data_IF_421993254120
#
_entry.id   IF_421993254120
#
_cell.length_a   1.000
_cell.length_b   1.000
_cell.length_c   1.000
_cell.angle_alpha   90.00
_cell.angle_beta   90.00
_cell.angle_gamma   90.00
#
_symmetry.space_group_name_H-M   'P 1'
#
loop_
_entity.id
_entity.type
_entity.pdbx_description
1 polymer ?
#
# COMPACT_ATOMS: atom_id res chain seq x y z
N UNK A 1 -2.02 -30.56 -61.05
CA UNK A 1 -2.76 -29.28 -60.55
C UNK A 1 -2.94 -29.36 -58.61
N UNK A 2 -2.36 -29.35 -57.85
CA UNK A 2 -2.64 -29.82 -56.61
C UNK A 2 -2.76 -28.79 -55.44
N UNK A 3 -4.28 -28.86 -55.02
CA UNK A 3 -4.34 -27.28 -54.00
C UNK A 3 -4.14 -28.14 -52.81
N UNK A 4 -3.25 -27.03 -51.79
CA UNK A 4 -2.72 -27.34 -50.45
C UNK A 4 -4.34 -27.14 -49.73
N UNK A 5 -4.77 -27.17 -48.74
CA UNK A 5 -5.57 -26.62 -48.03
C UNK A 5 -5.40 -25.99 -46.92
N UNK A 6 -5.21 -24.51 -46.66
CA UNK A 6 -4.80 -23.88 -45.58
C UNK A 6 -5.38 -24.29 -43.91
N UNK A 7 -4.87 -24.85 -43.26
CA UNK A 7 -5.66 -25.09 -42.08
C UNK A 7 -5.70 -23.89 -41.56
N UNK A 8 -6.78 -23.04 -41.10
CA UNK A 8 -6.78 -22.07 -40.27
C UNK A 8 -6.94 -22.63 -38.76
N UNK A 9 -5.65 -21.70 -38.12
CA UNK A 9 -5.72 -21.78 -36.34
C UNK A 9 -6.76 -21.40 -35.97
N UNK A 10 -6.98 -21.81 -34.65
CA UNK A 10 -8.14 -21.15 -33.98
C UNK A 10 -7.93 -20.12 -33.32
N UNK A 11 -7.62 -18.67 -33.63
CA UNK A 11 -7.92 -17.58 -32.39
C UNK A 11 -8.39 -17.55 -31.69
N UNK A 12 -8.35 -19.00 -30.61
CA UNK A 12 -9.63 -19.17 -29.55
C UNK A 12 -8.54 -18.70 -28.11
N UNK A 13 -7.36 -19.48 -28.72
CA UNK A 13 -6.26 -19.71 -27.44
C UNK A 13 -5.35 -18.05 -27.18
N UNK A 14 -5.05 -17.56 -27.73
CA UNK A 14 -4.74 -16.26 -27.47
C UNK A 14 -5.67 -15.46 -26.40
N UNK A 15 -6.87 -15.07 -26.58
CA UNK A 15 -7.89 -14.31 -25.78
C UNK A 15 -7.39 -14.64 -24.31
N UNK A 16 -7.35 -15.97 -23.78
CA UNK A 16 -7.15 -16.81 -22.92
C UNK A 16 -5.76 -16.43 -21.66
N UNK A 17 -4.75 -16.15 -22.84
CA UNK A 17 -3.18 -15.70 -22.23
C UNK A 17 -3.62 -14.57 -21.81
N UNK A 18 -4.32 -13.20 -22.64
CA UNK A 18 -4.57 -12.55 -22.12
C UNK A 18 -5.28 -11.55 -20.84
N UNK A 19 -6.27 -12.76 -20.48
CA UNK A 19 -6.94 -12.64 -19.61
C UNK A 19 -6.54 -13.10 -18.32
N UNK A 20 -5.07 -14.19 -18.10
CA UNK A 20 -4.85 -14.91 -17.60
C UNK A 20 -3.87 -14.10 -16.86
N UNK A 21 -2.74 -12.87 -17.47
CA UNK A 21 -2.23 -12.32 -16.89
C UNK A 21 -2.60 -10.69 -16.48
N UNK A 22 -3.98 -10.60 -16.20
CA UNK A 22 -4.55 -9.74 -15.60
C UNK A 22 -5.03 -9.95 -14.47
N UNK A 23 -5.21 -11.41 -13.87
CA UNK A 23 -5.76 -11.97 -12.88
C UNK A 23 -4.69 -12.00 -11.71
N UNK A 24 -3.23 -11.87 -12.44
CA UNK A 24 -1.89 -12.54 -11.33
C UNK A 24 -1.68 -11.49 -10.45
N UNK A 25 -1.93 -10.31 -10.74
CA UNK A 25 -1.39 -8.95 -9.68
C UNK A 25 -1.99 -8.85 -8.32
N UNK A 26 -3.35 -9.10 -7.96
CA UNK A 26 -4.07 -8.66 -7.84
C UNK A 26 -3.95 -9.39 -5.80
N UNK A 27 -3.02 -10.52 -5.93
CA UNK A 27 -3.63 -11.27 -4.64
C UNK A 27 -2.38 -11.04 -4.09
N UNK A 28 -1.53 -10.36 -3.98
CA UNK A 28 -0.21 -10.11 -3.28
C UNK A 28 -0.42 -8.72 -2.74
N UNK A 29 -1.00 -7.67 -3.17
CA UNK A 29 -1.62 -6.12 -2.57
C UNK A 29 -2.61 -6.08 -1.38
N UNK A 30 -3.04 -7.33 -1.00
CA UNK A 30 -4.25 -7.30 -0.01
C UNK A 30 -3.89 -6.91 1.56
N UNK A 31 -2.69 -7.26 1.67
CA UNK A 31 -2.12 -6.75 2.88
C UNK A 31 -1.25 -5.79 2.84
N UNK A 32 -1.30 -5.13 2.43
CA UNK A 32 -0.63 -3.97 1.41
C UNK A 32 -1.04 -2.37 2.34
N UNK A 33 -0.53 -1.56 3.00
CA UNK A 33 -1.06 0.03 3.28
C UNK A 33 -1.64 0.62 1.75
N UNK A 34 -2.65 1.85 2.30
CA UNK A 34 -2.81 2.65 1.21
C UNK A 34 -2.17 3.25 0.76
N UNK A 35 -1.53 3.43 -0.35
CA UNK A 35 -0.69 4.20 -0.89
C UNK A 35 -1.15 5.59 -2.00
N UNK A 36 -2.32 6.13 -1.09
CA UNK A 36 -3.08 7.06 -1.70
C UNK A 36 -2.70 7.88 -2.77
N UNK A 37 -1.65 9.29 -2.07
CA UNK A 37 -0.64 9.80 -2.45
C UNK A 37 0.28 9.62 -3.73
N UNK A 38 0.92 8.56 -3.41
CA UNK A 38 1.57 7.88 -4.76
C UNK A 38 1.01 7.78 -5.65
N UNK A 39 -0.99 7.73 -5.61
CA UNK A 39 -1.41 7.35 -6.94
C UNK A 39 -2.12 9.24 -7.39
N UNK A 40 -2.13 9.91 -6.76
CA UNK A 40 -2.71 10.85 -6.32
C UNK A 40 -1.40 12.16 -7.37
N UNK A 41 -0.27 12.02 -6.99
CA UNK A 41 0.79 12.10 -7.89
C UNK A 41 1.46 11.57 -9.30
N UNK A 42 0.28 10.68 -9.78
CA UNK A 42 0.38 10.06 -10.87
C UNK A 42 -1.01 10.91 -12.03
N UNK A 43 -1.91 10.93 -11.02
CA UNK A 43 -3.35 11.31 -11.31
C UNK A 43 -3.43 12.46 -11.67
N UNK A 44 -4.46 13.52 -12.86
CA UNK A 44 -4.78 14.56 -12.50
C UNK A 44 -5.75 14.87 -13.05
N UNK A 45 -6.69 15.88 -12.70
CA UNK A 45 -8.05 16.65 -12.90
C UNK A 45 -8.81 16.38 -11.82
N UNK A 46 -9.95 15.53 -11.69
CA UNK A 46 -10.93 15.69 -10.89
C UNK A 46 -10.77 14.07 -9.83
N UNK A 47 -10.13 13.54 -10.52
CA UNK A 47 -9.95 11.63 -9.70
C UNK A 47 -8.46 12.70 -8.99
N UNK A 48 -7.78 13.33 -9.18
CA UNK A 48 -6.48 13.78 -8.24
C UNK A 48 -7.52 14.36 -7.01
N UNK A 49 -8.56 15.60 -7.08
CA UNK A 49 -8.98 16.06 -5.89
C UNK A 49 -9.61 15.01 -4.95
N UNK A 50 -10.31 13.74 -5.62
CA UNK A 50 -10.74 12.59 -4.80
C UNK A 50 -9.57 11.88 -4.10
N UNK A 51 -8.69 11.20 -4.80
CA UNK A 51 -7.61 10.74 -3.96
C UNK A 51 -7.10 12.07 -3.33
N UNK A 52 -7.13 13.19 -3.05
CA UNK A 52 -6.40 14.06 -1.73
C UNK A 52 -7.67 13.89 -0.35
N UNK A 53 -8.89 14.03 -0.80
CA UNK A 53 -9.57 13.82 -0.42
C UNK A 53 -9.90 12.53 0.70
N UNK A 54 -9.81 11.03 0.04
CA UNK A 54 -9.35 10.02 0.78
C UNK A 54 -7.88 9.47 1.40
N UNK A 55 -7.09 10.74 0.81
CA UNK A 55 -6.06 10.61 1.62
C UNK A 55 -6.16 11.46 3.12
N UNK A 56 -6.97 12.34 3.27
CA UNK A 56 -7.29 12.95 4.48
C UNK A 56 -8.22 12.51 5.13
N UNK A 57 -8.98 11.28 4.97
CA UNK A 57 -10.29 10.08 5.35
C UNK A 57 -9.03 9.18 6.67
N UNK A 58 -8.86 10.10 7.96
CA UNK A 58 -8.68 9.72 9.07
C UNK A 58 -9.67 8.44 9.07
N UNK A 59 -10.75 8.51 8.99
CA UNK A 59 -11.96 8.41 9.95
C UNK A 59 -12.83 7.12 9.37
N UNK A 60 -12.70 6.98 8.09
CA UNK A 60 -12.85 5.88 7.31
C UNK A 60 -12.42 4.87 7.31
N UNK A 61 -12.59 3.17 7.31
CA UNK A 61 -11.90 1.81 7.55
C UNK A 61 -11.31 1.97 6.46
N UNK A 62 -9.77 1.11 6.12
CA UNK A 62 -8.76 1.59 5.19
C UNK A 62 -9.72 0.48 3.76
N UNK A 63 -10.25 -0.80 4.13
CA UNK A 63 -10.93 -1.53 3.37
C UNK A 63 -12.35 -1.04 2.08
N UNK A 64 -12.75 -0.02 2.74
CA UNK A 64 -13.97 1.37 2.05
C UNK A 64 -12.80 1.93 1.75
N UNK A 65 -12.05 2.42 1.90
CA UNK A 65 -11.26 3.90 1.30
C UNK A 65 -10.57 2.91 -0.10
N UNK A 66 -9.84 2.05 0.10
CA UNK A 66 -9.50 0.77 -1.02
C UNK A 66 -10.36 0.48 -1.92
N UNK A 67 -11.79 0.32 -1.75
CA UNK A 67 -12.26 0.30 -3.12
C UNK A 67 -12.74 1.38 -3.81
N UNK A 68 -12.27 2.65 -2.94
CA UNK A 68 -12.66 3.35 -3.73
C UNK A 68 -11.34 4.11 -4.79
N UNK A 69 -10.11 3.61 -4.38
CA UNK A 69 -8.75 4.25 -4.65
C UNK A 69 -8.72 3.00 -5.96
N UNK A 70 -8.65 1.82 -5.56
CA UNK A 70 -9.28 0.48 -6.77
C UNK A 70 -10.14 1.34 -8.10
N UNK A 71 -11.04 1.68 -8.08
CA UNK A 71 -12.10 2.46 -8.88
C UNK A 71 -11.50 3.09 -9.65
N UNK A 72 -10.65 4.08 -8.49
CA UNK A 72 -9.92 4.92 -9.64
C UNK A 72 -8.93 4.82 -10.37
N UNK A 73 -8.15 3.91 -9.41
CA UNK A 73 -6.84 3.18 -10.29
C UNK A 73 -7.46 2.41 -11.78
N UNK A 74 -8.52 2.07 -11.85
CA UNK A 74 -9.03 0.89 -12.94
C UNK A 74 -9.40 2.09 -13.59
N UNK A 75 -9.98 2.88 -14.05
CA UNK A 75 -10.37 4.24 -14.39
C UNK A 75 -9.01 4.93 -15.60
N UNK A 76 -7.37 4.93 -15.37
CA UNK A 76 -5.91 5.22 -15.47
C UNK A 76 -5.98 5.03 -16.46
N UNK A 77 -4.78 5.36 -17.75
CA UNK A 77 -4.18 4.94 -18.56
C UNK A 77 -3.42 3.64 -17.71
N UNK A 78 -3.00 2.49 -18.97
CA UNK A 78 -1.83 1.44 -18.16
C UNK A 78 -0.93 1.72 -17.73
N UNK A 79 -0.48 2.92 -18.15
CA UNK A 79 1.12 3.54 -17.90
C UNK A 79 1.08 3.88 -16.46
N UNK A 80 0.03 4.62 -16.09
CA UNK A 80 -0.35 4.74 -15.23
C UNK A 80 -0.62 3.59 -13.87
N UNK A 81 -1.17 3.03 -14.26
CA UNK A 81 -2.00 1.60 -13.87
C UNK A 81 -0.05 1.05 -13.14
N UNK A 82 0.62 0.60 -14.32
CA UNK A 82 2.15 0.45 -14.44
C UNK A 82 2.93 0.82 -13.30
N UNK A 83 3.04 2.90 -13.68
CA UNK A 83 3.62 3.39 -12.79
C UNK A 83 3.83 3.00 -11.22
N UNK A 84 1.76 3.18 -10.90
CA UNK A 84 1.44 3.01 -9.42
C UNK A 84 2.11 1.39 -9.09
N UNK A 85 1.84 0.61 -9.78
CA UNK A 85 2.23 -0.64 -9.37
C UNK A 85 3.82 -0.97 -8.85
N UNK A 86 4.79 -0.03 -9.89
CA UNK A 86 5.91 -0.23 -9.59
C UNK A 86 6.45 0.77 -8.45
N UNK A 87 5.82 2.14 -8.14
CA UNK A 87 5.73 2.98 -6.73
C UNK A 87 5.52 2.13 -5.12
N UNK A 88 4.87 0.87 -5.48
CA UNK A 88 4.21 0.32 -4.51
C UNK A 88 4.87 -0.50 -3.81
N UNK A 89 5.50 -1.54 -5.42
CA UNK A 89 6.46 -2.40 -5.04
C UNK A 89 7.68 -1.65 -4.41
N UNK A 90 7.88 -0.72 -4.25
CA UNK A 90 9.81 0.34 -3.96
C UNK A 90 9.14 0.24 -2.93
N UNK A 91 7.72 0.80 -2.61
CA UNK A 91 7.54 1.36 -0.82
C UNK A 91 7.54 -0.33 -0.28
N UNK A 92 6.94 -0.91 -0.55
CA UNK A 92 7.02 -2.34 0.12
C UNK A 92 8.23 -3.03 0.75
N UNK A 93 9.39 -3.44 -0.41
CA UNK A 93 10.50 -3.21 -0.22
C UNK A 93 11.25 -2.29 0.89
N UNK A 94 10.80 -0.85 0.60
CA UNK A 94 11.56 -0.13 1.98
C UNK A 94 10.55 -0.75 3.60
N UNK A 95 9.68 -0.40 3.37
CA UNK A 95 9.09 -0.90 4.61
C UNK A 95 9.42 -2.46 5.24
N UNK A 96 9.39 -3.19 4.10
CA UNK A 96 9.91 -4.70 4.44
C UNK A 96 11.61 -4.61 5.46
N UNK A 97 12.13 -4.02 4.63
CA UNK A 97 13.65 -3.52 5.23
C UNK A 97 13.89 -2.85 6.57
N UNK A 98 12.89 -1.75 6.88
CA UNK A 98 12.23 -1.16 7.78
C UNK A 98 11.98 -1.89 9.55
N UNK A 99 10.92 -2.85 8.45
CA UNK A 99 10.14 -3.76 9.65
C UNK A 99 11.34 -4.24 9.96
N UNK A 100 12.23 -5.24 9.30
CA UNK A 100 13.07 -6.10 9.90
C UNK A 100 14.03 -5.61 10.71
N UNK A 101 14.84 -4.16 10.47
CA UNK A 101 15.42 -3.39 10.92
C UNK A 101 14.75 -3.01 12.83
N UNK A 102 13.58 -2.57 12.82
CA UNK A 102 12.86 -2.16 14.02
C UNK A 102 12.81 -3.52 14.53
N UNK A 103 12.15 -4.24 14.25
CA UNK A 103 11.95 -5.91 14.90
C UNK A 103 13.33 -6.49 14.93
N UNK A 104 14.66 -6.53 15.02
CA UNK A 104 16.05 -6.94 15.63
C UNK A 104 15.36 -6.16 16.78
N UNK A 105 15.99 -4.55 16.90
CA UNK A 105 16.01 -3.72 17.64
C UNK A 105 15.34 -3.89 18.93
N UNK A 106 14.06 -4.37 18.46
CA UNK A 106 12.65 -4.65 19.48
C UNK A 106 13.45 -6.31 20.08
N UNK A 107 13.96 -6.72 18.98
CA UNK A 107 13.94 -8.02 19.64
C UNK A 107 15.26 -8.20 21.03
N UNK A 108 16.29 -7.64 20.42
CA UNK A 108 17.71 -7.41 21.60
C UNK A 108 17.10 -6.63 22.82
N UNK A 109 16.05 -5.76 22.63
CA UNK A 109 15.37 -4.96 23.43
C UNK A 109 14.09 -5.49 25.03
N UNK A 110 13.87 -6.91 24.54
CA UNK A 110 13.12 -8.02 24.84
C UNK A 110 11.34 -7.32 24.62
N UNK A 111 11.14 -6.42 23.40
CA UNK A 111 10.29 -5.71 23.11
C UNK A 111 9.73 -6.32 21.72
N UNK A 112 10.03 -7.63 21.31
CA UNK A 112 9.80 -7.83 19.94
C UNK A 112 8.01 -8.17 19.72
N UNK A 113 7.46 -8.68 21.12
CA UNK A 113 6.31 -8.99 20.64
C UNK A 113 5.58 -7.61 20.40
N UNK A 114 5.90 -6.66 20.75
CA UNK A 114 4.93 -5.35 21.04
C UNK A 114 5.45 -4.43 19.18
N UNK A 115 6.34 -4.84 18.79
CA UNK A 115 6.76 -4.64 17.70
C UNK A 115 5.65 -5.03 16.51
N UNK A 116 6.10 -6.57 16.72
CA UNK A 116 5.16 -7.30 16.10
C UNK A 116 3.25 -6.64 16.07
N UNK A 117 2.88 -6.30 16.99
CA UNK A 117 1.86 -5.39 16.89
C UNK A 117 2.02 -4.22 15.65
N UNK A 118 2.86 -3.52 16.21
CA UNK A 118 2.80 -2.37 15.25
C UNK A 118 2.69 -3.14 13.75
N UNK A 119 3.34 -3.56 13.10
CA UNK A 119 3.44 -4.06 11.74
C UNK A 119 2.19 -4.65 11.60
N UNK A 120 1.27 -5.28 12.33
CA UNK A 120 0.22 -5.94 12.52
C UNK A 120 -1.19 -4.73 11.82
N UNK A 121 -0.86 -3.14 12.60
CA UNK A 121 -1.57 -2.24 12.51
C UNK A 121 -1.17 -1.75 11.01
N UNK A 122 0.11 -1.99 10.59
CA UNK A 122 0.42 -1.16 9.31
C UNK A 122 -0.54 -1.36 8.25
N UNK A 123 -1.07 -2.98 8.52
CA UNK A 123 -1.51 -3.78 7.36
C UNK A 123 -3.01 -4.08 7.58
N UNK A 124 -3.48 -3.70 8.46
CA UNK A 124 -4.58 -3.91 8.97
C UNK A 124 -5.77 -3.60 8.28
N UNK A 125 -6.75 -3.39 7.44
CA UNK A 125 -7.70 -2.60 6.84
C UNK A 125 -8.41 -3.00 7.16
N UNK A 126 -8.93 -3.51 8.16
CA UNK A 126 -10.42 -3.39 8.89
C UNK A 126 -10.48 -2.37 9.60
N UNK A 127 -9.48 -1.35 10.44
CA UNK A 127 -9.75 -0.40 11.00
C UNK A 127 -9.22 1.23 10.41
N UNK A 128 -9.39 2.16 10.76
CA UNK A 128 -9.27 3.40 10.44
C UNK A 128 -7.66 3.78 10.31
N UNK A 129 -7.56 4.56 9.91
CA UNK A 129 -5.95 5.47 10.26
C UNK A 129 -5.66 5.84 11.40
N UNK A 130 -7.14 6.76 11.83
CA UNK A 130 -6.98 7.55 13.18
C UNK A 130 -6.36 6.11 14.23
N UNK A 131 -7.14 5.23 14.35
CA UNK A 131 -7.35 3.57 15.35
C UNK A 131 -5.74 3.13 15.18
N UNK A 132 -5.03 3.10 14.20
CA UNK A 132 -4.06 2.36 13.46
C UNK A 132 -2.63 3.06 14.15
N UNK A 133 -2.86 5.33 14.01
CA UNK A 133 -2.19 5.39 14.59
C UNK A 133 -2.07 5.58 15.97
N UNK A 134 -3.09 5.55 16.98
CA UNK A 134 -3.27 5.47 17.85
C UNK A 134 -2.92 4.49 18.68
N UNK A 135 -2.87 3.27 18.22
CA UNK A 135 -2.62 1.69 18.99
C UNK A 135 -1.31 2.00 18.59
N UNK A 136 -0.77 2.71 17.31
CA UNK A 136 0.53 1.75 17.48
C UNK A 136 1.67 2.98 18.40
N UNK A 137 1.65 4.44 18.12
CA UNK A 137 1.45 5.54 19.36
C UNK A 137 1.47 4.67 20.85
N UNK A 138 0.86 3.77 20.84
CA UNK A 138 0.74 3.37 22.76
C UNK A 138 2.10 1.91 22.48
N UNK A 139 1.98 1.15 21.60
CA UNK A 139 2.77 0.28 21.56
C UNK A 139 4.35 0.85 21.18
N UNK A 140 5.01 2.26 20.84
CA UNK A 140 5.96 3.01 20.84
C UNK A 140 6.17 2.96 22.36
N UNK A 141 5.59 3.62 22.82
CA UNK A 141 5.45 4.40 23.91
C UNK A 141 5.91 3.16 25.36
N UNK A 142 5.22 1.56 24.98
CA UNK A 142 4.81 0.78 25.73
C UNK A 142 6.75 -0.11 25.43
N UNK A 143 7.22 0.31 24.60
CA UNK A 143 8.73 -0.18 23.80
C UNK A 143 9.68 0.46 24.28
N UNK A 144 9.71 1.51 24.72
CA UNK A 144 10.86 2.22 25.68
C UNK A 144 12.28 2.65 25.18
N UNK A 145 12.18 2.31 23.86
CA UNK A 145 13.68 2.16 23.06
C UNK A 145 14.09 3.18 22.80
N UNK A 146 13.31 4.52 23.01
CA UNK A 146 12.81 5.80 22.66
C UNK A 146 13.89 6.97 23.17
N UNK A 147 13.95 6.51 24.42
CA UNK A 147 14.88 7.70 26.05
C UNK A 147 16.25 8.37 25.46
N UNK A 148 16.60 8.07 24.19
CA UNK A 148 17.59 8.70 23.77
C UNK A 148 17.69 10.12 22.81
N UNK A 149 18.04 11.33 23.76
CA UNK A 149 18.22 12.87 23.17
C UNK A 149 17.92 13.16 21.69
N UNK A 150 16.94 13.33 21.17
CA UNK A 150 16.70 14.31 20.46
C UNK A 150 17.24 14.14 18.92
N UNK A 151 16.94 13.04 18.07
CA UNK A 151 17.30 12.22 16.97
C UNK A 151 16.28 12.71 15.81
N UNK A 152 16.07 13.34 14.78
CA UNK A 152 15.37 13.89 14.30
C UNK A 152 14.55 12.98 13.15
N UNK A 153 14.43 11.95 13.92
CA UNK A 153 13.52 10.72 13.17
C UNK A 153 11.53 11.21 14.19
N UNK A 154 11.63 12.32 14.98
CA UNK A 154 10.03 12.31 15.31
C UNK A 154 9.51 12.97 13.71
N UNK A 155 10.68 13.31 12.48
CA UNK A 155 9.97 13.89 11.01
C UNK A 155 9.27 12.56 10.28
N UNK A 156 9.91 11.39 10.78
CA UNK A 156 10.38 10.25 9.92
C UNK A 156 9.06 9.14 9.98
N UNK A 157 7.52 9.79 10.07
CA UNK A 157 6.35 9.06 9.98
C UNK A 157 5.73 10.22 9.57
N UNK A 158 5.86 10.26 8.04
CA UNK A 158 4.81 11.28 7.30
C UNK A 158 3.63 11.12 6.60
N UNK A 159 2.80 9.93 7.12
CA UNK A 159 0.94 9.54 6.91
C UNK A 159 0.28 9.53 8.21
N UNK A 160 1.25 8.64 9.36
CA UNK A 160 0.52 8.27 10.41
C UNK A 160 0.16 9.41 11.86
N UNK A 161 0.58 10.71 11.40
CA UNK A 161 0.49 11.34 12.19
C UNK A 161 0.56 12.66 11.55
N UNK A 162 -0.47 13.10 10.36
CA UNK A 162 -0.72 14.16 9.49
C UNK A 162 -1.78 13.78 10.05
N UNK A 163 -2.50 14.38 11.10
CA UNK A 163 -3.70 15.41 11.28
C UNK A 163 -3.18 15.65 12.80
N UNK A 164 -3.35 17.09 13.14
CA UNK A 164 -3.52 17.59 13.91
C UNK A 164 -2.44 19.36 14.48
N UNK A 165 -2.64 19.67 13.40
CA UNK A 165 -2.50 21.64 13.58
C UNK A 165 -3.69 22.46 12.99
N UNK A 166 -4.45 22.62 14.16
CA UNK A 166 -5.36 23.43 13.82
C UNK A 166 -5.77 23.92 15.26
#
# INVERSE_FOLDING_TARGET
SSRIPYRILPYSTMLLFFLGLALLSTSTLADSPLYIEELEDLVYGPDRRILDVLDDDNWTPRSELKVKVDEILARQSPEIQKAYAHIVEMKEGQRNLRNKYWQTRAEAAGAGPQYEKIKLLQTDMSITEHEAERRTRQFWFEMNIYHGSGSSEEYYYPRYMRSEVY
#
